data_IF_414450180204
#
_entry.id   IF_414450180204
#
_cell.length_a   1.000
_cell.length_b   1.000
_cell.length_c   1.000
_cell.angle_alpha   90.00
_cell.angle_beta   90.00
_cell.angle_gamma   90.00
#
_symmetry.space_group_name_H-M   'P 1'
#
loop_
_entity.id
_entity.type
_entity.pdbx_description
1 polymer ?
#
# COMPACT_ATOMS: atom_id res chain seq x y z
N UNK A 1 3.54 25.64 19.60
CA UNK A 1 4.38 24.48 18.91
C UNK A 1 4.07 23.25 18.81
N UNK A 2 3.13 22.43 17.98
CA UNK A 2 2.99 21.50 18.15
C UNK A 2 2.73 20.26 17.03
N UNK A 3 3.96 19.50 17.04
CA UNK A 3 4.80 19.06 15.67
C UNK A 3 3.68 18.17 14.91
N UNK A 4 2.89 18.13 13.28
CA UNK A 4 2.17 17.42 13.11
C UNK A 4 3.11 16.73 12.07
N UNK A 5 2.95 15.53 12.56
CA UNK A 5 3.42 14.27 11.87
C UNK A 5 2.84 14.06 10.33
N UNK A 6 3.21 15.28 9.55
CA UNK A 6 3.40 15.02 7.94
C UNK A 6 4.73 14.65 7.73
N UNK A 7 5.61 14.21 8.29
CA UNK A 7 6.57 13.18 7.69
C UNK A 7 6.03 12.46 5.91
N UNK A 8 5.35 13.01 5.21
CA UNK A 8 5.34 12.73 3.97
C UNK A 8 6.35 13.07 3.63
N UNK A 9 7.78 12.55 2.93
CA UNK A 9 8.67 12.93 2.61
C UNK A 9 9.01 13.50 1.44
N UNK A 10 9.55 15.06 0.83
CA UNK A 10 9.96 15.65 0.01
C UNK A 10 9.67 14.96 -1.12
N UNK A 11 9.12 14.67 -2.28
CA UNK A 11 8.33 14.14 -3.55
C UNK A 11 10.16 13.18 -3.81
N UNK A 12 10.64 13.84 -4.36
CA UNK A 12 12.19 13.42 -4.60
C UNK A 12 12.59 12.31 -3.63
N UNK A 13 12.42 12.62 -2.56
CA UNK A 13 12.53 11.08 -1.22
C UNK A 13 11.17 10.07 -1.71
N UNK A 14 9.94 10.34 -1.99
CA UNK A 14 9.35 9.34 -1.65
C UNK A 14 9.33 7.65 -2.83
N UNK A 15 10.56 7.63 -3.32
CA UNK A 15 11.09 6.47 -4.33
C UNK A 15 11.45 5.79 -3.39
N UNK A 16 10.90 4.63 -3.42
CA UNK A 16 11.61 3.07 -2.76
C UNK A 16 12.49 2.90 -3.04
N UNK A 17 13.95 3.00 -2.48
CA UNK A 17 15.32 2.09 -2.79
C UNK A 17 15.14 1.57 -3.82
N UNK A 18 15.91 1.13 -4.84
CA UNK A 18 15.73 0.00 -5.77
C UNK A 18 16.35 -0.87 -5.24
N UNK A 19 15.79 -2.31 -5.60
CA UNK A 19 15.89 -3.88 -5.34
C UNK A 19 16.42 -3.90 -3.66
N UNK A 20 15.10 -3.52 -2.72
CA UNK A 20 15.43 -3.21 -0.87
C UNK A 20 15.55 -5.33 -0.84
N UNK A 21 14.90 -5.62 -1.36
CA UNK A 21 14.64 -7.56 -1.16
C UNK A 21 15.96 -8.87 -1.99
N UNK A 22 17.17 -7.82 -2.77
CA UNK A 22 18.02 -9.01 -2.58
C UNK A 22 18.16 -9.77 -1.73
N UNK A 23 18.32 -9.80 -0.79
CA UNK A 23 19.30 -10.71 0.17
C UNK A 23 18.56 -10.98 1.92
N UNK A 24 16.89 -10.50 1.85
CA UNK A 24 16.01 -10.30 2.51
C UNK A 24 15.25 -11.90 2.57
N UNK A 25 15.27 -12.54 4.00
CA UNK A 25 14.97 -14.10 3.80
C UNK A 25 13.41 -14.20 3.91
N UNK A 26 12.68 -12.71 4.46
CA UNK A 26 11.79 -12.44 4.26
C UNK A 26 10.83 -11.02 4.69
N UNK A 27 10.86 -10.46 3.51
CA UNK A 27 10.25 -9.02 3.06
C UNK A 27 8.98 -8.63 4.44
N UNK A 28 8.85 -7.42 4.92
CA UNK A 28 7.42 -7.41 5.60
C UNK A 28 7.16 -6.38 5.31
N UNK A 29 5.53 -6.10 5.32
CA UNK A 29 4.86 -4.94 5.62
C UNK A 29 4.22 -4.81 6.35
N UNK A 30 4.67 -3.59 6.93
CA UNK A 30 4.37 -2.57 8.25
C UNK A 30 2.87 -1.76 7.95
N UNK A 31 1.57 -2.30 8.57
CA UNK A 31 0.67 -1.70 8.49
C UNK A 31 0.35 -0.72 9.79
N UNK A 32 -0.10 0.67 9.52
CA UNK A 32 -0.06 1.81 10.37
C UNK A 32 -1.76 2.12 10.35
N UNK A 33 -2.36 2.05 11.47
CA UNK A 33 -4.09 2.68 11.82
C UNK A 33 -3.83 3.93 12.53
N UNK A 34 -3.70 5.45 11.63
CA UNK A 34 -3.66 6.66 12.48
C UNK A 34 -5.02 7.28 12.13
N UNK A 35 -5.65 7.17 13.65
CA UNK A 35 -6.55 8.50 13.08
C UNK A 35 -6.57 9.88 12.60
N UNK A 36 -7.15 9.97 12.06
CA UNK A 36 -6.38 11.64 11.23
C UNK A 36 -7.13 12.68 11.71
N UNK A 37 -7.45 12.78 12.93
CA UNK A 37 -8.35 13.77 13.66
C UNK A 37 -7.39 13.50 15.07
N UNK A 38 -6.93 12.86 15.34
CA UNK A 38 -5.92 13.23 16.74
C UNK A 38 -4.97 12.66 16.61
N UNK A 39 -4.02 12.58 15.36
CA UNK A 39 -2.97 11.79 14.99
C UNK A 39 -2.68 10.70 15.59
N UNK A 40 -3.54 9.94 16.72
CA UNK A 40 -3.16 8.58 17.37
C UNK A 40 -2.85 7.50 16.56
N UNK A 41 -2.29 6.33 17.29
CA UNK A 41 -1.70 5.45 16.37
C UNK A 41 -2.54 4.73 17.12
N UNK A 42 -3.57 3.79 16.58
CA UNK A 42 -4.27 2.88 16.92
C UNK A 42 -3.38 1.38 16.86
N UNK A 43 -3.37 1.35 15.75
CA UNK A 43 -2.88 -0.51 15.30
C UNK A 43 -1.84 -0.09 14.64
N UNK A 44 -0.92 -1.07 14.55
CA UNK A 44 0.38 -1.58 13.94
C UNK A 44 0.15 -2.48 14.02
N UNK A 45 0.14 -3.49 12.30
CA UNK A 45 0.80 -5.22 11.96
C UNK A 45 1.73 -5.03 11.35
N UNK A 46 2.75 -6.17 11.41
CA UNK A 46 3.51 -6.67 10.34
C UNK A 46 3.11 -7.65 9.90
N UNK A 47 3.10 -7.93 8.58
CA UNK A 47 3.14 -8.77 7.55
C UNK A 47 3.97 -9.23 7.02
N UNK A 48 4.45 -10.40 7.06
CA UNK A 48 5.83 -11.08 6.33
C UNK A 48 5.02 -11.57 4.86
N UNK A 49 6.06 -11.09 4.11
CA UNK A 49 4.94 -11.46 2.33
C UNK A 49 6.40 -12.23 2.07
N UNK A 50 5.90 -13.24 1.19
CA UNK A 50 6.51 -14.00 0.52
C UNK A 50 7.31 -13.52 -0.78
N UNK A 51 8.59 -14.00 -1.19
CA UNK A 51 9.52 -12.81 -1.58
C UNK A 51 9.33 -12.12 -3.23
N UNK A 52 8.81 -13.39 -3.66
CA UNK A 52 8.05 -13.23 -4.99
C UNK A 52 6.94 -11.80 -5.40
N UNK A 53 5.96 -11.95 -4.11
CA UNK A 53 4.99 -11.11 -4.33
C UNK A 53 5.69 -9.52 -4.02
N UNK A 54 6.67 -9.49 -2.85
CA UNK A 54 7.00 -8.49 -2.46
C UNK A 54 7.96 -7.83 -3.36
N UNK A 55 8.59 -8.25 -4.37
CA UNK A 55 9.57 -8.01 -5.67
C UNK A 55 8.24 -7.82 -6.82
N UNK A 56 7.17 -8.41 -6.73
CA UNK A 56 6.23 -7.71 -7.98
C UNK A 56 5.42 -6.36 -7.42
N UNK A 57 5.39 -6.50 -6.09
CA UNK A 57 5.04 -4.82 -5.70
C UNK A 57 5.55 -3.74 -5.74
N UNK A 58 6.87 -3.91 -5.39
CA UNK A 58 7.85 -3.11 -5.63
C UNK A 58 7.65 -2.67 -6.72
N UNK A 59 7.70 -3.59 -7.87
CA UNK A 59 8.02 -3.33 -9.10
C UNK A 59 6.96 -2.47 -10.14
N UNK A 60 5.39 -2.95 -9.15
CA UNK A 60 4.41 -2.42 -9.93
C UNK A 60 4.11 -0.87 -9.29
N UNK A 61 5.09 -0.65 -7.41
CA UNK A 61 4.91 0.69 -6.78
C UNK A 61 5.30 1.45 -8.24
N UNK A 62 6.68 1.09 -8.34
CA UNK A 62 7.54 1.84 -9.36
C UNK A 62 7.57 2.44 -11.25
N UNK A 63 6.57 1.35 -10.82
CA UNK A 63 5.37 1.11 -12.60
C UNK A 63 4.48 2.43 -12.54
N UNK A 64 3.94 2.41 -11.36
CA UNK A 64 2.96 3.72 -10.84
C UNK A 64 3.36 4.54 -10.96
N UNK A 65 5.00 4.87 -10.09
CA UNK A 65 5.26 6.47 -9.87
C UNK A 65 5.65 7.13 -11.39
N UNK A 66 6.30 6.14 -12.23
CA UNK A 66 6.50 6.74 -13.22
C UNK A 66 5.28 6.91 -14.43
N UNK A 67 3.91 7.02 -13.79
CA UNK A 67 2.67 7.02 -14.59
C UNK A 67 2.30 8.58 -14.24
N UNK A 68 1.52 9.49 -15.25
CA UNK A 68 0.55 10.04 -14.70
C UNK A 68 -0.82 9.94 -13.56
N UNK A 69 -0.90 10.25 -12.86
CA UNK A 69 -2.29 10.12 -12.27
C UNK A 69 -3.25 10.43 -13.01
N UNK A 70 -4.30 9.78 -13.46
CA UNK A 70 -5.36 10.16 -13.79
C UNK A 70 -6.52 9.83 -12.93
N UNK A 71 -6.94 10.47 -12.25
CA UNK A 71 -8.08 10.38 -11.36
C UNK A 71 -9.91 9.98 -11.88
N UNK A 72 -9.89 10.23 -13.24
CA UNK A 72 -10.62 9.76 -14.09
C UNK A 72 -10.79 8.06 -13.93
N UNK A 73 -9.48 7.56 -14.11
CA UNK A 73 -9.54 6.22 -14.41
C UNK A 73 -9.58 5.37 -13.38
N UNK A 74 -8.87 5.98 -12.51
CA UNK A 74 -8.60 6.05 -10.72
C UNK A 74 -9.64 5.53 -10.02
N UNK A 75 -10.70 6.31 -10.54
CA UNK A 75 -12.44 6.48 -9.90
C UNK A 75 -13.14 5.25 -10.29
N UNK A 76 -13.07 5.17 -12.07
CA UNK A 76 -13.85 3.97 -12.50
C UNK A 76 -13.29 2.63 -12.06
N UNK A 77 -11.95 2.78 -11.73
CA UNK A 77 -11.57 1.54 -11.71
C UNK A 77 -11.73 1.30 -10.25
N UNK A 78 -11.75 2.17 -9.01
CA UNK A 78 -12.00 1.40 -7.97
C UNK A 78 -13.73 1.41 -7.68
N UNK A 79 -14.72 1.78 -8.66
CA UNK A 79 -15.85 1.98 -8.23
C UNK A 79 -16.06 0.45 -9.09
N UNK A 80 -15.20 -0.28 -9.83
CA UNK A 80 -15.51 -1.28 -10.42
C UNK A 80 -14.93 -2.88 -9.31
N UNK A 81 -13.99 -2.30 -8.60
CA UNK A 81 -13.47 -3.34 -7.49
C UNK A 81 -14.69 -3.27 -6.25
N UNK A 82 -15.18 -2.11 -5.80
CA UNK A 82 -16.55 -2.09 -4.83
C UNK A 82 -17.06 -2.73 -5.46
N UNK A 83 -17.60 -2.93 -6.75
CA UNK A 83 -19.03 -3.58 -7.23
C UNK A 83 -19.16 -5.04 -7.00
N UNK A 84 -17.09 -5.74 -7.59
CA UNK A 84 -17.12 -6.71 -8.05
C UNK A 84 -17.02 -7.38 -6.35
N UNK A 85 -16.32 -6.79 -5.24
CA UNK A 85 -16.65 -6.84 -3.79
C UNK A 85 -17.17 -5.80 -3.08
N UNK A 86 -18.68 -6.03 -3.14
CA UNK A 86 -19.54 -5.13 -2.58
C UNK A 86 -19.21 -5.25 -0.93
N UNK A 87 -19.09 -7.07 -0.39
CA UNK A 87 -19.02 -6.66 1.09
C UNK A 87 -17.39 -7.31 1.25
N UNK A 88 -16.50 -7.31 2.27
CA UNK A 88 -15.25 -7.65 3.20
C UNK A 88 -15.49 -9.10 2.68
N UNK A 89 -16.58 -10.26 2.80
CA UNK A 89 -16.94 -11.24 2.93
C UNK A 89 -16.78 -11.85 1.36
N UNK A 90 -16.99 -11.14 0.39
CA UNK A 90 -16.99 -11.42 -1.01
C UNK A 90 -15.74 -11.38 -1.13
N UNK A 91 -14.94 -10.74 -0.66
CA UNK A 91 -13.50 -10.34 -1.04
C UNK A 91 -12.41 -11.41 -0.55
N UNK A 92 -12.64 -11.79 1.00
CA UNK A 92 -12.14 -12.97 1.61
C UNK A 92 -12.25 -14.46 1.13
N UNK A 93 -14.08 -14.62 0.53
CA UNK A 93 -14.06 -15.72 -0.24
C UNK A 93 -12.90 -15.88 -1.33
N UNK A 94 -12.65 -15.02 -2.32
CA UNK A 94 -12.24 -15.12 -3.65
C UNK A 94 -10.63 -15.26 -3.17
N UNK A 95 -9.84 -14.55 -2.04
CA UNK A 95 -8.94 -14.66 -1.42
C UNK A 95 -8.32 -15.51 -1.52
N UNK A 96 -9.40 -16.68 -0.99
CA UNK A 96 -8.85 -17.93 0.29
C UNK A 96 -9.13 -19.02 -1.40
N UNK A 97 -9.57 -18.64 -2.12
CA UNK A 97 -9.73 -19.75 -3.15
C UNK A 97 -8.76 -19.57 -4.35
N UNK A 98 -7.91 -18.50 -4.96
CA UNK A 98 -6.80 -18.38 -5.73
C UNK A 98 -5.44 -18.84 -5.09
#
# INVERSE_FOLDING_TARGET
MIGSIHLVLPEKNRVPPLKRNLDSDMPVLTTLLIDASTGILKVIRATSLNLDFANRLESEILNQLNRPFDSNVFDKKFALLYDLYPTTQSMLKDAILS
#
